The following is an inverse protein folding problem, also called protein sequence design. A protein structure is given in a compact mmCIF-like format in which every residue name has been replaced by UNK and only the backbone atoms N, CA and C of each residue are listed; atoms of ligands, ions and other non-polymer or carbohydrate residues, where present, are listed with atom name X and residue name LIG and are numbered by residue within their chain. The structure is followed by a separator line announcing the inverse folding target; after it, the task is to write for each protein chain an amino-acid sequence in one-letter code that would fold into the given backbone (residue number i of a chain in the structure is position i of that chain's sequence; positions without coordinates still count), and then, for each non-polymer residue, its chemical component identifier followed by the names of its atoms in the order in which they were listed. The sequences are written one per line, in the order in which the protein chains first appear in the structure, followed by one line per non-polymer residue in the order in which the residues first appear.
data_IF_200951630360
#
_entry.id   IF_200951630360
#
_cell.length_a   1.000
_cell.length_b   1.000
_cell.length_c   1.000
_cell.angle_alpha   90.00
_cell.angle_beta   90.00
_cell.angle_gamma   90.00
#
_symmetry.space_group_name_H-M   'P 1'
#
loop_
_entity.id
_entity.type
_entity.pdbx_description
1 polymer ?
#
# COMPACT_ATOMS: atom_id res chain seq x y z
N UNK A 1 -18.80 22.00 47.38
CA UNK A 1 -17.64 21.44 46.73
C UNK A 1 -17.26 21.49 45.27
N UNK A 2 -16.67 22.54 45.94
CA UNK A 2 -15.80 23.81 44.44
C UNK A 2 -14.69 22.84 43.67
N UNK A 3 -14.71 23.25 42.25
CA UNK A 3 -14.17 22.56 40.89
C UNK A 3 -12.58 23.30 41.11
N UNK A 4 -11.49 22.15 41.13
CA UNK A 4 -10.38 22.60 41.32
C UNK A 4 -9.46 23.26 39.78
N UNK A 5 -9.45 24.44 39.39
CA UNK A 5 -9.01 24.72 38.37
C UNK A 5 -7.25 24.20 38.08
N UNK A 6 -7.09 23.58 37.51
CA UNK A 6 -5.52 23.17 37.27
C UNK A 6 -5.64 24.12 35.81
N UNK A 7 -4.51 24.65 36.12
CA UNK A 7 -3.58 25.75 35.21
C UNK A 7 -2.79 24.91 34.02
N UNK A 8 -2.54 25.11 32.93
CA UNK A 8 -1.51 24.41 32.11
C UNK A 8 -0.25 25.24 31.66
N UNK A 9 0.98 25.51 32.11
CA UNK A 9 1.60 26.27 31.98
C UNK A 9 2.42 25.87 30.55
N UNK A 10 2.03 26.75 29.54
CA UNK A 10 3.12 26.87 28.68
C UNK A 10 4.41 27.03 28.64
N UNK A 11 5.49 26.49 28.00
CA UNK A 11 7.08 26.90 28.37
C UNK A 11 7.33 27.28 26.62
N UNK A 12 7.44 28.26 26.33
CA UNK A 12 8.08 28.95 25.45
C UNK A 12 9.45 28.56 25.35
N UNK A 13 10.33 28.12 24.52
CA UNK A 13 11.86 27.87 24.29
C UNK A 13 12.03 28.87 22.49
N UNK A 14 12.67 30.18 22.44
CA UNK A 14 13.51 30.92 21.64
C UNK A 14 13.78 30.11 20.42
N UNK A 15 13.50 30.92 19.55
CA UNK A 15 14.21 30.60 18.08
C UNK A 15 15.57 31.32 18.52
N UNK A 16 16.29 30.84 17.79
CA UNK A 16 17.75 31.33 17.63
C UNK A 16 17.77 31.54 16.26
N UNK A 17 17.62 32.67 15.75
CA UNK A 17 18.86 33.07 14.27
C UNK A 17 19.79 33.63 14.59
N UNK A 18 20.78 32.88 13.65
CA UNK A 18 22.05 33.45 13.96
C UNK A 18 22.53 32.64 12.31
N UNK A 19 22.93 34.49 11.76
CA UNK A 19 23.62 34.12 10.09
C UNK A 19 24.75 34.36 10.63
N UNK A 20 25.76 33.75 10.32
CA UNK A 20 27.10 34.40 9.95
C UNK A 20 27.79 33.60 8.60
N UNK A 21 28.12 34.34 7.50
CA UNK A 21 28.81 33.73 6.14
C UNK A 21 29.82 33.99 6.42
N UNK A 22 31.09 33.23 6.35
CA UNK A 22 32.71 33.75 5.88
C UNK A 22 32.67 33.57 4.39
N UNK A 23 33.15 34.01 3.49
CA UNK A 23 33.68 34.33 2.09
C UNK A 23 35.03 33.85 1.71
N UNK A 24 35.84 32.89 1.61
CA UNK A 24 37.30 32.80 1.79
C UNK A 24 37.23 31.66 1.09
N UNK A 25 37.84 31.60 -0.29
CA UNK A 25 38.56 31.16 -1.29
C UNK A 25 39.85 30.70 -0.75
N UNK A 26 40.52 29.35 -1.32
CA UNK A 26 41.27 29.83 -2.86
C UNK A 26 40.80 28.90 -3.80
N UNK A 27 41.07 29.05 -5.37
CA UNK A 27 41.21 27.96 -6.35
C UNK A 27 42.69 27.77 -6.32
N UNK A 28 42.69 26.59 -6.19
CA UNK A 28 44.00 26.04 -6.14
C UNK A 28 44.03 24.29 -6.90
N UNK A 29 43.79 24.14 -8.17
CA UNK A 29 43.82 22.86 -9.58
C UNK A 29 45.29 22.51 -8.80
N UNK A 30 45.56 21.30 -8.77
CA UNK A 30 46.52 20.41 -9.11
C UNK A 30 45.95 19.94 -10.26
N UNK A 31 47.02 20.62 -11.56
CA UNK A 31 47.28 19.97 -12.66
C UNK A 31 47.77 18.67 -12.54
N UNK A 32 46.88 18.08 -11.87
CA UNK A 32 47.46 15.65 -12.22
C UNK A 32 47.20 15.52 -13.75
N UNK A 33 48.14 15.40 -14.25
CA UNK A 33 48.09 14.57 -15.57
C UNK A 33 47.44 13.48 -16.06
N UNK A 34 46.39 13.47 -16.74
CA UNK A 34 45.73 12.40 -17.19
C UNK A 34 47.26 11.48 -17.98
N UNK A 35 47.64 10.74 -17.27
CA UNK A 35 48.69 9.84 -17.89
C UNK A 35 47.45 8.44 -18.14
N UNK A 36 47.87 8.19 -19.87
CA UNK A 36 47.39 7.34 -20.40
C UNK A 36 47.23 6.18 -20.00
N UNK A 37 46.48 5.49 -19.33
CA UNK A 37 46.28 3.89 -18.98
C UNK A 37 45.33 3.31 -20.13
N UNK A 38 46.04 2.13 -20.74
CA UNK A 38 45.56 1.88 -21.87
C UNK A 38 44.26 1.36 -21.44
N UNK A 39 43.75 1.61 -22.85
CA UNK A 39 41.95 1.62 -23.12
C UNK A 39 41.92 -0.33 -23.38
N UNK A 40 42.02 -0.68 -22.05
CA UNK A 40 42.04 -2.17 -22.27
C UNK A 40 40.20 -2.22 -22.06
N UNK A 41 39.64 -2.37 -23.25
CA UNK A 41 38.06 -2.84 -23.46
C UNK A 41 38.16 -4.08 -22.14
N UNK A 42 37.46 -3.86 -21.67
CA UNK A 42 36.91 -5.32 -20.57
C UNK A 42 35.90 -5.94 -21.72
N UNK A 43 36.72 -7.16 -21.78
CA UNK A 43 35.85 -8.00 -22.55
C UNK A 43 34.53 -8.58 -22.19
N UNK A 44 34.12 -8.60 -23.35
CA UNK A 44 32.29 -8.76 -22.95
C UNK A 44 31.96 -9.32 -21.44
N UNK A 45 31.04 -8.41 -21.07
CA UNK A 45 30.10 -8.68 -20.15
C UNK A 45 29.67 -9.57 -20.45
N UNK A 46 29.04 -10.91 -19.72
CA UNK A 46 27.94 -11.73 -20.20
C UNK A 46 26.57 -10.58 -20.42
N UNK A 47 26.10 -10.78 -21.83
CA UNK A 47 24.73 -10.36 -22.18
C UNK A 47 23.80 -11.25 -22.01
N UNK A 48 23.99 -12.22 -20.75
CA UNK A 48 22.80 -13.00 -20.26
C UNK A 48 21.91 -11.87 -18.70
N UNK A 49 21.76 -11.09 -19.08
CA UNK A 49 20.63 -10.35 -17.91
C UNK A 49 19.65 -9.80 -19.27
N UNK A 50 19.22 -10.85 -19.95
CA UNK A 50 17.62 -10.64 -20.51
C UNK A 50 16.56 -11.22 -19.80
N UNK A 51 15.81 -10.21 -19.32
CA UNK A 51 14.89 -9.94 -18.17
C UNK A 51 14.01 -11.02 -18.66
N UNK A 52 14.17 -12.51 -18.56
CA UNK A 52 13.01 -13.52 -18.90
C UNK A 52 11.77 -13.30 -18.27
N UNK A 53 11.11 -13.05 -18.78
CA UNK A 53 9.47 -12.87 -18.35
C UNK A 53 9.15 -14.18 -17.44
N UNK A 54 9.48 -14.47 -16.78
CA UNK A 54 9.27 -15.53 -15.67
C UNK A 54 7.70 -15.48 -16.20
N UNK A 55 7.05 -16.92 -16.50
CA UNK A 55 5.66 -17.42 -16.58
C UNK A 55 4.72 -17.02 -15.55
N UNK A 56 3.77 -16.91 -15.07
CA UNK A 56 2.89 -16.73 -14.42
C UNK A 56 2.78 -17.52 -13.19
N UNK A 57 3.03 -18.60 -13.66
CA UNK A 57 2.95 -20.21 -12.64
C UNK A 57 4.33 -20.10 -12.07
N UNK A 58 5.40 -19.91 -12.62
CA UNK A 58 6.92 -19.55 -12.14
C UNK A 58 6.91 -18.70 -11.14
N UNK A 59 6.46 -17.25 -11.30
CA UNK A 59 6.44 -16.71 -10.14
C UNK A 59 5.56 -16.38 -9.29
N UNK A 60 4.14 -17.19 -9.41
CA UNK A 60 3.36 -17.47 -8.25
C UNK A 60 4.41 -18.47 -7.09
N UNK A 61 5.18 -19.91 -7.74
CA UNK A 61 5.43 -20.60 -6.64
C UNK A 61 6.64 -20.07 -6.59
N UNK A 62 7.60 -19.18 -6.83
CA UNK A 62 8.78 -18.43 -6.46
C UNK A 62 8.02 -17.25 -5.37
N UNK A 63 6.93 -16.84 -5.59
CA UNK A 63 6.64 -16.05 -4.10
C UNK A 63 6.17 -16.89 -3.46
N UNK A 64 5.34 -17.82 -3.53
CA UNK A 64 5.03 -19.04 -2.36
C UNK A 64 6.38 -19.23 -1.40
N UNK A 65 7.44 -20.01 -1.90
CA UNK A 65 8.87 -20.22 -1.80
C UNK A 65 9.45 -18.94 -0.80
N UNK A 66 9.55 -17.39 -1.28
CA UNK A 66 10.23 -16.36 -0.91
C UNK A 66 9.41 -16.26 0.38
N UNK A 67 7.97 -15.86 0.41
CA UNK A 67 7.24 -15.76 1.71
C UNK A 67 7.81 -16.92 2.40
N UNK A 68 7.43 -17.99 2.50
CA UNK A 68 8.07 -18.99 3.56
C UNK A 68 9.40 -18.86 4.05
N UNK A 69 10.01 -18.38 3.04
CA UNK A 69 11.68 -18.21 3.92
C UNK A 69 11.79 -16.92 4.60
N UNK A 70 11.05 -16.00 4.04
CA UNK A 70 10.76 -14.65 4.87
C UNK A 70 10.28 -14.69 5.91
N UNK A 71 8.87 -15.62 6.17
CA UNK A 71 8.35 -15.69 7.28
C UNK A 71 9.48 -16.56 8.48
N UNK A 72 9.98 -17.45 7.63
CA UNK A 72 10.72 -18.34 8.83
C UNK A 72 11.84 -17.99 9.57
N UNK A 73 12.80 -16.78 8.48
CA UNK A 73 13.96 -16.04 8.68
C UNK A 73 13.60 -15.17 9.69
N UNK A 74 12.26 -14.30 9.49
CA UNK A 74 11.57 -13.36 10.48
C UNK A 74 11.17 -14.03 11.75
N UNK A 75 10.61 -15.10 12.01
CA UNK A 75 10.83 -15.92 13.28
C UNK A 75 12.02 -15.96 14.08
N UNK A 76 12.91 -16.85 12.66
CA UNK A 76 14.42 -16.97 13.77
C UNK A 76 15.38 -15.95 13.88
N UNK A 77 15.52 -14.30 12.99
CA UNK A 77 16.24 -13.20 13.43
C UNK A 77 15.32 -12.42 13.48
N UNK A 78 14.45 -11.99 14.54
CA UNK A 78 13.77 -11.11 14.93
C UNK A 78 14.65 -9.96 15.32
N UNK A 79 15.59 -10.68 16.21
CA UNK A 79 16.50 -9.57 16.73
C UNK A 79 17.42 -8.96 15.38
N UNK A 80 17.21 -8.88 14.39
CA UNK A 80 18.20 -7.97 13.09
C UNK A 80 17.49 -7.15 13.20
N UNK A 81 15.70 -6.74 12.72
CA UNK A 81 15.57 -5.80 12.88
C UNK A 81 14.99 -5.12 14.32
N UNK A 82 15.80 -5.54 15.43
CA UNK A 82 15.50 -4.49 16.48
C UNK A 82 16.39 -3.10 16.50
N UNK A 83 17.57 -3.47 15.00
CA UNK A 83 18.67 -2.19 15.06
C UNK A 83 17.85 -1.52 13.62
N UNK A 84 16.79 -1.71 13.36
CA UNK A 84 16.08 -1.13 12.02
C UNK A 84 16.87 -1.61 11.16
N UNK A 85 17.06 -2.59 10.73
CA UNK A 85 17.98 -3.16 9.43
C UNK A 85 17.11 -4.13 9.21
N UNK A 86 16.40 -3.74 7.79
CA UNK A 86 15.63 -5.31 6.86
C UNK A 86 16.24 -6.34 6.54
N UNK A 87 15.18 -7.11 7.22
CA UNK A 87 15.66 -8.64 7.01
C UNK A 87 15.78 -8.60 5.83
N UNK A 88 16.61 -9.34 4.78
CA UNK A 88 17.17 -9.68 4.03
C UNK A 88 17.52 -11.42 3.53
N UNK A 89 16.55 -12.03 2.80
CA UNK A 89 16.89 -13.91 2.70
C UNK A 89 18.13 -13.50 1.95
N UNK A 90 19.49 -14.29 2.58
CA UNK A 90 20.90 -14.70 1.92
C UNK A 90 20.54 -15.11 0.16
N UNK A 91 19.55 -15.94 0.16
CA UNK A 91 19.30 -16.53 -1.27
C UNK A 91 18.53 -15.10 -2.33
N UNK A 92 18.30 -14.26 -1.42
CA UNK A 92 17.50 -13.12 -2.62
C UNK A 92 18.00 -12.88 -3.84
N UNK A 93 18.68 -12.48 -4.20
CA UNK A 93 19.94 -12.33 -5.10
C UNK A 93 19.71 -13.27 -6.21
N UNK A 94 20.09 -14.31 -5.63
CA UNK A 94 20.07 -15.50 -6.92
C UNK A 94 19.13 -15.71 -7.25
N UNK A 95 18.19 -16.54 -6.02
CA UNK A 95 16.73 -17.15 -6.51
C UNK A 95 15.85 -16.42 -6.80
N UNK A 96 15.23 -15.62 -6.53
CA UNK A 96 14.33 -14.63 -6.15
C UNK A 96 14.08 -13.09 -6.69
N UNK A 97 15.42 -12.46 -6.84
CA UNK A 97 15.56 -11.56 -7.88
C UNK A 97 15.21 -11.30 -9.43
N UNK A 98 15.41 -12.27 -10.03
CA UNK A 98 15.31 -12.60 -11.70
C UNK A 98 13.69 -12.43 -11.51
N UNK A 99 12.85 -13.18 -10.94
CA UNK A 99 11.38 -13.39 -11.25
C UNK A 99 10.53 -12.27 -10.12
N UNK A 100 10.81 -12.35 -9.47
CA UNK A 100 10.30 -11.10 -8.22
C UNK A 100 10.49 -9.76 -8.45
N UNK A 101 11.88 -9.64 -8.77
CA UNK A 101 12.48 -8.00 -8.73
C UNK A 101 13.06 -7.91 -7.63
N UNK A 102 13.39 -6.36 -7.23
CA UNK A 102 14.14 -5.93 -6.23
C UNK A 102 13.06 -6.94 -4.76
N UNK A 103 13.87 -6.86 -3.55
CA UNK A 103 13.34 -7.30 -2.48
C UNK A 103 12.25 -6.43 -1.93
N UNK A 104 12.68 -4.86 -1.32
CA UNK A 104 11.74 -3.60 -1.09
C UNK A 104 10.26 -3.70 -1.98
N UNK A 105 10.10 -3.78 -3.29
CA UNK A 105 9.29 -4.04 -4.23
C UNK A 105 8.15 -4.77 -4.37
N UNK A 106 9.02 -5.74 -3.58
CA UNK A 106 8.40 -7.45 -3.72
C UNK A 106 7.23 -7.33 -2.18
N UNK A 107 8.27 -7.00 -0.92
CA UNK A 107 7.80 -7.12 -0.01
C UNK A 107 6.50 -5.71 0.12
N UNK A 108 6.59 -4.71 -0.70
CA UNK A 108 5.91 -3.23 -1.07
C UNK A 108 4.11 -4.02 -1.23
N UNK A 109 4.57 -4.74 -2.35
CA UNK A 109 4.09 -5.71 -3.23
C UNK A 109 2.79 -6.96 -2.93
N UNK A 110 3.41 -7.52 -1.59
CA UNK A 110 3.20 -8.48 -0.89
C UNK A 110 2.04 -8.01 0.13
N UNK A 111 0.62 -8.39 0.46
CA UNK A 111 -0.23 -8.62 1.43
C UNK A 111 0.23 -9.10 2.61
N UNK A 112 1.28 -9.93 2.89
CA UNK A 112 1.56 -11.21 3.72
C UNK A 112 2.87 -10.40 4.39
N UNK A 113 3.00 -8.95 4.04
CA UNK A 113 3.98 -8.66 4.87
C UNK A 113 3.83 -6.94 4.72
N UNK A 114 4.27 -6.36 5.95
CA UNK A 114 4.52 -4.85 6.21
C UNK A 114 5.54 -4.23 6.87
N UNK A 115 5.66 -2.85 5.47
CA UNK A 115 7.14 -2.42 5.21
C UNK A 115 6.91 -1.44 6.04
N UNK A 116 7.62 -1.24 7.75
CA UNK A 116 7.29 0.13 8.47
C UNK A 116 8.74 0.58 7.88
N UNK A 117 9.02 2.19 7.52
CA UNK A 117 9.87 3.20 7.63
C UNK A 117 10.56 3.34 8.70
N UNK A 118 12.03 2.90 8.48
CA UNK A 118 12.86 3.67 9.73
C UNK A 118 13.10 5.24 9.90
N UNK A 119 13.95 5.27 10.95
CA UNK A 119 14.49 6.55 10.60
C UNK A 119 14.87 7.38 9.57
N UNK A 120 15.48 6.75 8.59
CA UNK A 120 16.37 6.69 7.36
C UNK A 120 15.22 5.94 5.83
N UNK A 121 15.43 6.65 5.00
CA UNK A 121 14.92 6.46 3.70
C UNK A 121 15.49 5.09 3.36
N UNK A 122 16.69 4.59 3.77
CA UNK A 122 17.30 3.43 3.76
C UNK A 122 17.24 2.31 4.43
N UNK A 123 16.53 2.66 5.80
CA UNK A 123 16.28 1.72 6.51
C UNK A 123 14.99 1.00 6.73
N UNK A 124 14.41 -0.17 7.01
CA UNK A 124 12.86 -0.22 7.01
C UNK A 124 13.00 -1.68 7.79
N UNK A 125 11.98 -2.15 8.12
CA UNK A 125 11.61 -3.37 9.03
C UNK A 125 10.46 -4.04 8.48
N UNK A 126 10.45 -5.28 8.45
CA UNK A 126 9.33 -6.28 7.77
C UNK A 126 8.98 -6.73 8.91
N UNK A 127 7.29 -6.71 9.39
CA UNK A 127 6.36 -7.30 9.71
C UNK A 127 5.55 -8.37 9.30
N UNK A 128 5.45 -9.49 9.47
CA UNK A 128 4.74 -10.23 9.51
C UNK A 128 2.94 -9.42 9.54
N UNK A 129 2.18 -9.48 8.62
CA UNK A 129 1.01 -8.95 8.49
C UNK A 129 -0.19 -9.62 9.78
N UNK A 130 0.32 -10.77 10.07
CA UNK A 130 -0.30 -11.33 11.56
C UNK A 130 0.15 -11.26 12.82
N UNK A 131 1.63 -10.75 12.59
CA UNK A 131 2.37 -10.93 14.03
C UNK A 131 2.37 -9.52 14.62
N UNK A 132 2.38 -8.66 14.30
CA UNK A 132 2.73 -7.31 15.11
C UNK A 132 1.82 -5.75 14.77
N UNK A 133 0.96 -6.01 15.23
CA UNK A 133 0.28 -4.91 15.62
C UNK A 133 0.02 -4.12 14.41
N UNK A 134 -0.44 -4.49 13.36
CA UNK A 134 -0.89 -3.54 12.29
C UNK A 134 -1.63 -2.42 12.04
N UNK A 135 -0.91 -1.29 12.05
CA UNK A 135 -2.14 -0.13 12.06
C UNK A 135 -3.56 -1.00 11.33
N UNK A 136 -4.20 -1.07 12.08
CA UNK A 136 -5.47 -1.23 11.58
C UNK A 136 -5.48 -0.62 10.34
N UNK A 137 -6.46 -2.01 9.40
CA UNK A 137 -6.77 -1.09 8.71
C UNK A 137 -7.81 0.07 8.83
N UNK A 138 -7.56 1.13 8.85
CA UNK A 138 -8.53 2.21 9.66
C UNK A 138 -9.95 1.63 9.40
N UNK A 139 -10.56 0.82 10.17
CA UNK A 139 -11.80 0.07 10.51
C UNK A 139 -12.32 1.18 9.22
N UNK A 140 -13.29 0.23 7.88
CA UNK A 140 -13.53 0.93 6.92
C UNK A 140 -14.36 2.15 7.19
N UNK A 141 -15.04 2.42 7.98
CA UNK A 141 -15.63 3.30 8.36
C UNK A 141 -14.69 4.89 8.69
N UNK A 142 -13.58 4.58 9.18
CA UNK A 142 -12.40 5.65 9.48
C UNK A 142 -12.12 6.40 8.26
N UNK A 143 -11.51 5.31 6.87
CA UNK A 143 -11.56 5.89 6.20
C UNK A 143 -12.33 6.73 5.26
N UNK A 144 -13.88 5.87 5.46
CA UNK A 144 -14.26 7.09 4.96
C UNK A 144 -14.86 8.16 5.64
N UNK A 145 -14.74 8.49 6.53
CA UNK A 145 -14.57 10.05 7.58
C UNK A 145 -13.21 10.21 7.25
N UNK A 146 -12.71 9.96 7.11
CA UNK A 146 -11.17 10.64 6.55
C UNK A 146 -11.65 11.47 5.17
N UNK A 147 -12.12 10.66 4.40
CA UNK A 147 -12.53 10.79 3.03
C UNK A 147 -13.61 12.28 3.27
N UNK A 148 -14.47 11.69 4.20
CA UNK A 148 -15.12 12.76 4.35
C UNK A 148 -15.15 13.88 4.56
N UNK A 149 -14.10 13.96 5.39
CA UNK A 149 -13.45 14.88 6.29
C UNK A 149 -12.42 15.78 5.22
N UNK A 150 -11.63 15.31 4.38
CA UNK A 150 -11.38 16.06 3.07
C UNK A 150 -12.09 16.53 1.93
N UNK A 151 -13.29 16.18 1.91
CA UNK A 151 -13.75 16.44 1.09
C UNK A 151 -14.75 17.97 1.92
N UNK A 152 -15.23 18.10 3.54
CA UNK A 152 -15.48 18.96 4.18
C UNK A 152 -14.74 20.22 3.49
N UNK A 153 -13.22 19.91 3.99
CA UNK A 153 -11.94 20.55 3.88
C UNK A 153 -11.85 21.46 2.52
N UNK A 154 -12.44 20.78 1.04
CA UNK A 154 -12.45 21.41 0.17
C UNK A 154 -13.46 22.40 -0.34
N UNK A 155 -14.46 21.78 0.19
CA UNK A 155 -16.08 22.55 -0.25
C UNK A 155 -16.04 23.82 0.99
N UNK A 156 -15.48 23.86 1.96
CA UNK A 156 -15.52 25.06 2.49
C UNK A 156 -14.12 25.46 3.17
N UNK A 157 -14.69 27.29 3.25
CA UNK A 157 -13.28 28.24 3.36
C UNK A 157 -12.59 27.87 4.29
N UNK A 158 -11.75 28.40 4.26
CA UNK A 158 -10.72 28.12 5.72
C UNK A 158 -11.16 29.29 6.76
N UNK A 159 -12.10 30.01 6.81
CA UNK A 159 -12.75 30.68 7.76
C UNK A 159 -13.77 30.37 8.12
N UNK A 160 -14.16 29.29 7.77
CA UNK A 160 -15.41 28.73 8.17
C UNK A 160 -15.60 27.00 8.42
N UNK A 161 -14.44 26.78 8.62
CA UNK A 161 -13.92 25.23 9.06
C UNK A 161 -14.27 25.24 10.59
N UNK A 162 -15.27 24.91 10.64
CA UNK A 162 -15.77 24.00 12.46
C UNK A 162 -15.60 22.81 12.29
N UNK A 163 -14.33 22.14 13.12
CA UNK A 163 -14.67 20.96 13.17
C UNK A 163 -15.71 20.47 14.21
N UNK A 164 -16.52 21.14 14.66
CA UNK A 164 -17.64 20.94 16.03
C UNK A 164 -18.75 20.82 14.64
N UNK A 165 -19.36 21.27 13.63
CA UNK A 165 -20.39 21.20 12.60
C UNK A 165 -20.22 20.00 12.00
N UNK A 166 -18.84 19.68 11.37
CA UNK A 166 -18.65 18.50 10.91
C UNK A 166 -19.31 17.02 11.43
N UNK A 167 -18.66 17.42 13.25
CA UNK A 167 -19.05 16.02 13.81
C UNK A 167 -20.36 16.40 14.19
N UNK A 168 -20.84 17.52 14.20
CA UNK A 168 -22.56 17.25 14.44
C UNK A 168 -23.09 16.62 13.20
N UNK A 169 -22.84 16.77 11.91
CA UNK A 169 -23.18 16.32 10.77
C UNK A 169 -22.91 15.40 10.30
N UNK A 170 -21.80 15.08 11.06
CA UNK A 170 -21.82 12.62 10.77
C UNK A 170 -22.31 12.37 11.77
N UNK A 171 -22.54 13.04 13.17
CA UNK A 171 -23.86 12.43 13.88
C UNK A 171 -25.40 12.15 13.43
N UNK A 172 -25.48 13.13 13.03
CA UNK A 172 -27.02 13.36 12.66
C UNK A 172 -26.87 11.80 11.12
N UNK A 173 -25.95 11.98 10.50
CA UNK A 173 -26.27 10.81 9.20
C UNK A 173 -26.46 9.46 9.61
N UNK A 174 -25.61 8.74 10.72
CA UNK A 174 -25.41 7.73 11.45
C UNK A 174 -26.42 7.71 12.24
N UNK A 175 -27.27 8.78 12.80
CA UNK A 175 -28.59 8.69 13.43
C UNK A 175 -29.81 8.09 12.19
N UNK A 176 -29.30 8.75 10.79
CA UNK A 176 -30.57 8.41 9.75
C UNK A 176 -30.43 7.02 9.19
N UNK A 177 -29.18 6.95 9.29
CA UNK A 177 -29.25 5.85 8.19
C UNK A 177 -29.13 4.57 9.00
N UNK A 178 -28.85 4.57 10.73
CA UNK A 178 -28.92 2.84 11.71
C UNK A 178 -30.75 2.72 11.62
N UNK A 179 -31.60 4.16 11.34
CA UNK A 179 -33.22 4.22 11.31
C UNK A 179 -33.53 3.14 9.89
N UNK A 180 -33.23 3.17 9.04
CA UNK A 180 -33.49 3.25 7.38
C UNK A 180 -33.04 1.24 7.01
N UNK A 181 -32.07 0.96 7.83
CA UNK A 181 -31.56 -0.41 7.80
C UNK A 181 -32.48 -1.18 8.68
N UNK A 182 -32.95 -0.95 9.73
CA UNK A 182 -34.56 -1.82 10.48
C UNK A 182 -35.55 -1.49 9.42
N UNK A 183 -35.82 -0.77 8.86
CA UNK A 183 -37.20 -0.91 8.18
C UNK A 183 -36.98 -2.12 6.77
N UNK A 184 -35.95 -2.07 6.21
CA UNK A 184 -35.59 -3.19 5.11
C UNK A 184 -35.63 -3.94 5.51
N UNK A 185 -35.12 -4.61 6.29
CA UNK A 185 -34.76 -5.95 6.51
C UNK A 185 -36.41 -6.36 6.97
N UNK A 186 -37.41 -5.71 7.69
CA UNK A 186 -38.89 -6.01 8.10
C UNK A 186 -39.90 -6.02 7.08
N UNK A 187 -39.43 -5.31 5.86
CA UNK A 187 -39.83 -6.12 4.43
C UNK A 187 -39.71 -7.22 3.75
N UNK A 188 -38.14 -7.56 4.16
CA UNK A 188 -37.89 -8.76 3.35
C UNK A 188 -38.54 -10.01 4.17
N UNK A 189 -38.30 -9.83 5.81
CA UNK A 189 -38.90 -10.82 6.30
C UNK A 189 -40.73 -11.20 6.70
N UNK A 190 -41.31 -9.66 5.87
CA UNK A 190 -42.75 -10.26 5.14
C UNK A 190 -43.19 -10.62 4.55
N UNK A 191 -41.85 -10.74 3.01
CA UNK A 191 -42.47 -11.45 2.07
C UNK A 191 -41.94 -12.65 1.92
N UNK A 192 -41.12 -13.28 2.93
CA UNK A 192 -41.13 -15.13 3.26
C UNK A 192 -42.19 -15.49 3.70
N UNK A 193 -42.91 -14.94 4.48
CA UNK A 193 -44.22 -15.58 5.15
C UNK A 193 -45.49 -15.42 4.31
N UNK A 194 -45.38 -15.33 2.96
CA UNK A 194 -46.17 -15.62 1.85
C UNK A 194 -46.10 -16.28 0.44
N UNK A 195 -45.10 -16.78 0.53
CA UNK A 195 -44.98 -18.05 0.03
C UNK A 195 -44.95 -19.24 0.25
N UNK A 196 -44.78 -20.06 1.74
CA UNK A 196 -45.33 -21.12 2.27
C UNK A 196 -46.62 -21.62 2.28
N UNK A 197 -47.49 -21.21 1.43
CA UNK A 197 -49.20 -21.13 1.59
C UNK A 197 -49.12 -22.05 0.23
N UNK A 198 -48.93 -22.36 -0.91
CA UNK A 198 -49.20 -23.23 -2.07
C UNK A 198 -48.79 -24.37 -2.26
N UNK A 199 -48.84 -25.35 -1.54
CA UNK A 199 -48.62 -26.15 -2.33
C UNK A 199 -49.88 -26.98 -2.91
N UNK A 200 -49.56 -27.42 -4.24
CA UNK A 200 -49.68 -28.80 -5.14
C UNK A 200 -49.18 -28.79 -6.06
N UNK A 201 -48.42 -29.35 -7.18
CA UNK A 201 -48.47 -30.43 -7.95
C UNK A 201 -47.51 -30.41 -8.66
N UNK A 202 -47.11 -31.82 -8.87
CA UNK A 202 -45.88 -32.08 -9.56
C UNK A 202 -45.71 -32.59 -10.73
N UNK A 203 -45.20 -31.90 -11.72
CA UNK A 203 -44.89 -32.39 -13.23
C UNK A 203 -43.91 -32.28 -14.00
N UNK A 204 -42.69 -33.08 -14.22
CA UNK A 204 -42.23 -33.65 -15.50
C UNK A 204 -40.44 -32.54 -15.84
N UNK A 205 -39.93 -33.10 -15.37
CA UNK A 205 -38.74 -33.59 -16.30
C UNK A 205 -38.42 -32.79 -18.11
N UNK A 206 -37.37 -31.57 -17.74
CA UNK A 206 -36.31 -31.54 -19.13
C UNK A 206 -35.35 -31.06 -18.49
N UNK A 207 -34.38 -31.84 -18.68
CA UNK A 207 -33.44 -32.14 -20.18
C UNK A 207 -33.35 -30.40 -20.98
N UNK A 208 -32.49 -29.64 -20.79
CA UNK A 208 -31.71 -28.66 -21.75
C UNK A 208 -30.16 -28.47 -21.31
N UNK A 209 -29.46 -28.58 -21.91
CA UNK A 209 -28.09 -28.70 -21.84
C UNK A 209 -27.86 -27.06 -23.75
N UNK A 210 -27.58 -26.28 -22.88
CA UNK A 210 -27.18 -24.74 -23.37
C UNK A 210 -25.81 -24.31 -23.25
N UNK A 211 -24.41 -24.67 -23.82
CA UNK A 211 -24.30 -23.59 -24.45
C UNK A 211 -23.45 -22.19 -24.29
N UNK A 212 -22.36 -22.41 -24.05
CA UNK A 212 -21.36 -21.97 -24.64
C UNK A 212 -21.46 -20.12 -25.08
N UNK A 213 -20.39 -19.46 -24.53
CA UNK A 213 -19.87 -18.27 -24.75
C UNK A 213 -18.53 -18.14 -23.84
N UNK A 214 -17.21 -18.19 -24.57
CA UNK A 214 -16.73 -17.27 -26.06
C UNK A 214 -16.91 -16.15 -26.56
N UNK A 215 -15.99 -15.26 -25.95
CA UNK A 215 -16.00 -13.76 -26.43
C UNK A 215 -15.22 -13.69 -26.08
N UNK A 216 -13.88 -13.50 -26.93
CA UNK A 216 -13.57 -13.06 -27.96
C UNK A 216 -13.82 -11.29 -28.78
N UNK A 217 -13.01 -10.65 -29.16
CA UNK A 217 -12.84 -9.08 -28.91
C UNK A 217 -12.67 -8.29 -27.97
N UNK A 218 -11.33 -7.44 -28.58
CA UNK A 218 -11.14 -7.10 -29.70
C UNK A 218 -9.76 -6.28 -28.77
N UNK A 219 -8.34 -6.23 -30.15
CA UNK A 219 -7.97 -5.56 -31.12
C UNK A 219 -8.04 -4.19 -30.38
N UNK A 220 -6.66 -3.59 -30.19
CA UNK A 220 -5.97 -2.49 -30.35
C UNK A 220 -4.96 -2.30 -31.13
N UNK A 221 -4.58 -2.93 -31.63
CA UNK A 221 -3.05 -2.65 -32.80
C UNK A 221 -3.50 -0.71 -33.40
N UNK A 222 -2.82 0.13 -32.32
CA UNK A 222 -2.51 1.00 -32.79
C UNK A 222 -0.92 1.37 -32.39
N UNK A 223 -0.16 1.38 -33.84
CA UNK A 223 0.97 1.60 -34.59
C UNK A 223 0.67 3.50 -34.71
N UNK A 224 1.74 3.75 -33.98
CA UNK A 224 1.93 5.46 -33.94
C UNK A 224 3.60 5.54 -34.12
N UNK A 225 3.93 5.26 -35.22
CA UNK A 225 4.95 5.66 -36.13
C UNK A 225 4.80 7.41 -36.18
N UNK A 226 5.34 7.94 -35.14
CA UNK A 226 6.03 9.62 -35.57
C UNK A 226 7.53 9.56 -35.16
N UNK A 227 8.11 9.11 -36.56
CA UNK A 227 9.33 10.05 -36.96
C UNK A 227 9.13 11.07 -36.97
N UNK A 228 9.97 11.94 -36.07
CA UNK A 228 10.57 13.89 -36.48
C UNK A 228 11.53 13.96 -35.95
N UNK A 229 12.13 14.56 -36.97
CA UNK A 229 13.72 15.24 -37.26
C UNK A 229 14.64 15.28 -36.35
#
# INVERSE_FOLDING_TARGET
MAPVVKTLKKKAVAAKAGTASPKLSPKTSPMLSPKASPKASPAAAPAGGGNRQATGEERQAAMKKAIEVIEAGLKSESAAQAKGDPFIPKGWRADFKQVLGPYRKFVDSCSHFRVEQGDTASKYTIHLASDGGGADKLPKWEEELQKAWQTYLKMTDKTKREPDEFVAKAKSVVAKTGSKEAKEKKVEEKKKRKEDGKETAPKKKAKTATKKQEEEEDDDDDDDDEEDE
#
